data_IF_078995920850
#
_entry.id   IF_078995920850
#
_cell.length_a   1.000
_cell.length_b   1.000
_cell.length_c   1.000
_cell.angle_alpha   90.00
_cell.angle_beta   90.00
_cell.angle_gamma   90.00
#
_symmetry.space_group_name_H-M   'P 1'
#
loop_
_entity.id
_entity.type
_entity.pdbx_description
1 polymer ?
#
# COMPACT_ATOMS: atom_id res chain seq x y z
N UNK A 1 -65.16 -7.68 -44.64
CA UNK A 1 -64.94 -7.37 -43.44
C UNK A 1 -63.63 -7.81 -42.98
N UNK A 2 -62.15 -6.89 -43.01
CA UNK A 2 -60.78 -7.61 -42.85
C UNK A 2 -60.46 -6.66 -41.29
N UNK A 3 -60.45 -7.44 -40.30
CA UNK A 3 -59.60 -6.68 -39.13
C UNK A 3 -58.29 -7.07 -38.76
N UNK A 4 -58.05 -5.80 -38.76
CA UNK A 4 -56.28 -5.25 -38.46
C UNK A 4 -55.97 -5.81 -37.17
N UNK A 5 -55.57 -6.63 -35.99
CA UNK A 5 -54.71 -6.59 -35.48
C UNK A 5 -53.36 -5.49 -34.74
N UNK A 6 -53.38 -4.83 -34.53
CA UNK A 6 -52.25 -3.69 -34.23
C UNK A 6 -51.47 -4.62 -33.15
N UNK A 7 -50.07 -4.77 -33.72
CA UNK A 7 -49.04 -5.38 -33.05
C UNK A 7 -48.08 -4.10 -32.43
N UNK A 8 -48.45 -3.99 -30.87
CA UNK A 8 -47.88 -3.66 -30.07
C UNK A 8 -46.73 -3.94 -30.39
N UNK A 9 -45.49 -3.23 -30.57
CA UNK A 9 -44.29 -4.19 -30.53
C UNK A 9 -43.63 -2.94 -29.18
N UNK A 10 -43.73 -3.50 -27.76
CA UNK A 10 -42.83 -3.11 -27.20
C UNK A 10 -41.23 -3.03 -27.25
N UNK A 11 -41.11 -1.71 -27.76
CA UNK A 11 -39.19 -1.96 -27.67
C UNK A 11 -38.63 -1.71 -26.08
N UNK A 12 -38.44 -2.65 -25.18
CA UNK A 12 -37.71 -1.99 -24.02
C UNK A 12 -36.53 -1.83 -24.21
N UNK A 13 -36.13 -1.05 -23.78
CA UNK A 13 -34.81 0.25 -24.47
C UNK A 13 -34.42 -0.24 -23.09
N UNK A 14 -33.27 -1.40 -22.90
CA UNK A 14 -32.44 -1.59 -22.34
C UNK A 14 -30.89 -0.77 -22.33
N UNK A 15 -31.51 -0.01 -20.97
CA UNK A 15 -30.65 1.04 -21.04
C UNK A 15 -29.42 0.31 -20.40
N UNK A 16 -28.29 0.01 -21.32
CA UNK A 16 -27.14 0.08 -20.36
C UNK A 16 -26.37 1.10 -19.63
N UNK A 17 -26.83 0.78 -18.50
CA UNK A 17 -26.17 1.72 -17.42
C UNK A 17 -24.65 1.27 -17.85
N UNK A 18 -24.05 2.05 -17.88
CA UNK A 18 -22.52 2.11 -17.94
C UNK A 18 -21.93 1.28 -16.40
N UNK A 19 -21.46 0.11 -16.36
CA UNK A 19 -21.54 -0.76 -14.88
C UNK A 19 -20.30 0.18 -14.73
N UNK A 20 -20.30 1.22 -13.88
CA UNK A 20 -19.29 2.04 -13.35
C UNK A 20 -18.71 0.79 -12.22
N UNK A 21 -17.25 0.58 -12.90
CA UNK A 21 -16.44 -0.77 -12.47
C UNK A 21 -16.15 0.06 -10.94
N UNK A 22 -17.26 -0.35 -9.55
CA UNK A 22 -16.74 -0.15 -8.44
C UNK A 22 -15.34 -1.39 -8.06
N UNK A 23 -14.54 -0.36 -8.04
CA UNK A 23 -12.97 -1.37 -7.32
C UNK A 23 -13.86 -1.38 -6.23
N UNK A 24 -13.54 -2.66 -6.25
CA UNK A 24 -13.96 -3.52 -4.56
C UNK A 24 -13.51 -2.72 -3.09
N UNK A 25 -13.54 -3.10 -1.70
CA UNK A 25 -12.62 -2.53 -0.96
C UNK A 25 -11.64 -3.81 -0.84
N UNK A 26 -12.42 -4.78 -1.03
CA UNK A 26 -11.78 -6.09 -0.98
C UNK A 26 -10.19 -6.35 -1.66
N UNK A 27 -10.40 -5.42 -2.79
CA UNK A 27 -9.15 -5.23 -3.89
C UNK A 27 -8.07 -4.02 -2.91
N UNK A 28 -8.25 -3.24 -2.16
CA UNK A 28 -7.98 -2.68 -1.98
C UNK A 28 -6.87 -3.53 -0.10
N UNK A 29 -7.88 -4.23 0.39
CA UNK A 29 -7.15 -5.32 1.28
C UNK A 29 -6.22 -6.37 0.74
N UNK A 30 -6.45 -6.50 -0.38
CA UNK A 30 -5.71 -7.70 -1.11
C UNK A 30 -4.28 -7.03 -1.40
N UNK A 31 -4.30 -5.62 -1.97
CA UNK A 31 -3.43 -4.73 -2.25
C UNK A 31 -2.26 -4.82 -1.16
N UNK A 32 -3.02 -4.34 0.11
CA UNK A 32 -2.37 -4.02 1.12
C UNK A 32 -2.15 -5.60 2.03
N UNK A 33 -2.16 -6.81 1.67
CA UNK A 33 -1.71 -7.88 1.64
C UNK A 33 -0.61 -8.22 1.25
N UNK A 34 -0.17 -7.98 -0.39
CA UNK A 34 0.74 -8.14 -1.18
C UNK A 34 2.17 -7.32 -0.85
N UNK A 35 1.49 -5.45 -0.12
CA UNK A 35 2.49 -5.04 0.14
C UNK A 35 2.85 -5.59 1.18
N UNK A 36 2.43 -6.03 2.28
CA UNK A 36 2.81 -7.03 3.41
C UNK A 36 3.48 -7.85 3.25
N UNK A 37 3.45 -8.69 2.36
CA UNK A 37 3.91 -10.14 2.14
C UNK A 37 5.48 -9.61 1.71
N UNK A 38 5.90 -8.65 0.74
CA UNK A 38 6.66 -8.12 0.10
C UNK A 38 7.53 -7.56 1.45
N UNK A 39 6.78 -6.77 2.14
CA UNK A 39 7.86 -5.98 3.49
C UNK A 39 8.46 -7.45 4.46
N UNK A 40 7.45 -8.36 4.70
CA UNK A 40 8.00 -9.36 5.29
C UNK A 40 9.01 -9.98 4.82
N UNK A 41 9.21 -10.34 3.19
CA UNK A 41 10.11 -10.67 2.31
C UNK A 41 11.47 -10.02 2.85
N UNK A 42 11.32 -8.54 2.35
CA UNK A 42 12.84 -7.88 3.09
C UNK A 42 13.09 -8.20 4.09
N UNK A 43 11.86 -7.79 4.83
CA UNK A 43 12.53 -8.33 6.58
C UNK A 43 13.45 -9.44 6.65
N UNK A 44 13.26 -10.71 6.36
CA UNK A 44 13.94 -11.77 5.44
C UNK A 44 14.94 -11.99 4.99
N UNK A 45 15.46 -10.95 3.83
CA UNK A 45 16.57 -10.98 3.25
C UNK A 45 17.70 -10.13 4.43
N UNK A 46 16.88 -8.90 4.92
CA UNK A 46 17.92 -8.21 5.94
C UNK A 46 18.19 -8.97 6.91
N UNK A 47 17.71 -9.26 7.69
CA UNK A 47 17.76 -10.26 8.56
C UNK A 47 18.96 -11.86 8.54
N UNK A 48 19.09 -12.40 7.20
CA UNK A 48 19.51 -12.92 6.85
C UNK A 48 21.02 -12.69 6.02
N UNK A 49 20.98 -11.42 6.07
CA UNK A 49 21.94 -10.63 4.92
C UNK A 49 23.92 -11.16 6.06
N UNK A 50 24.23 -11.42 5.31
CA UNK A 50 25.81 -11.79 5.62
C UNK A 50 26.76 -10.51 6.00
N UNK A 51 26.27 -9.22 4.82
CA UNK A 51 27.33 -8.07 5.04
C UNK A 51 27.95 -8.29 3.75
N UNK A 52 27.75 -8.95 2.78
CA UNK A 52 28.01 -8.62 1.73
C UNK A 52 27.63 -8.20 0.94
N UNK A 53 28.39 -7.43 0.25
CA UNK A 53 28.02 -6.55 -1.24
C UNK A 53 26.80 -7.19 -2.27
N UNK A 54 27.20 -8.40 -2.39
CA UNK A 54 26.14 -9.17 -3.22
C UNK A 54 24.14 -9.25 -2.59
N UNK A 55 24.26 -9.79 -1.03
CA UNK A 55 23.45 -10.08 -0.37
C UNK A 55 22.46 -8.61 -0.25
N UNK A 56 23.48 -7.24 -0.24
CA UNK A 56 22.87 -6.19 -0.25
C UNK A 56 22.20 -5.96 -1.63
N UNK A 57 22.59 -6.21 -3.00
CA UNK A 57 21.68 -5.99 -3.84
C UNK A 57 20.67 -6.81 -3.60
N UNK A 58 20.18 -8.41 -3.29
CA UNK A 58 19.12 -8.96 -2.42
C UNK A 58 17.81 -7.71 -2.03
N UNK A 59 18.60 -7.13 -0.92
CA UNK A 59 17.70 -6.01 0.07
C UNK A 59 17.24 -5.07 -0.71
N UNK A 60 18.14 -4.82 -1.57
CA UNK A 60 17.88 -3.29 -3.04
C UNK A 60 17.09 -4.12 -3.87
N UNK A 61 16.59 -5.16 -4.07
CA UNK A 61 15.63 -5.77 -4.88
C UNK A 61 14.27 -5.72 -4.28
N UNK A 62 14.40 -6.39 -3.09
CA UNK A 62 12.90 -6.33 -2.40
C UNK A 62 13.11 -5.07 -1.60
N UNK A 63 13.13 -4.23 -1.81
CA UNK A 63 13.19 -2.50 -1.44
C UNK A 63 12.06 -1.74 -2.50
N UNK A 64 12.76 -1.99 -3.57
CA UNK A 64 12.55 -2.12 -5.22
C UNK A 64 10.20 -2.72 -5.17
N UNK A 65 10.53 -3.78 -4.72
CA UNK A 65 9.47 -4.83 -4.96
C UNK A 65 7.94 -3.96 -4.20
N UNK A 66 8.70 -3.56 -2.82
CA UNK A 66 7.76 -2.81 -2.01
C UNK A 66 7.38 -2.10 -2.33
N UNK A 67 8.26 -0.79 -2.84
CA UNK A 67 8.14 0.30 -3.88
C UNK A 67 6.95 0.61 -4.66
N UNK A 68 7.30 -0.73 -5.72
CA UNK A 68 6.20 -1.26 -6.44
C UNK A 68 5.11 -1.60 -6.00
N UNK A 69 4.56 -2.47 -5.41
CA UNK A 69 3.51 -2.61 -4.85
C UNK A 69 3.13 -1.66 -4.26
N UNK A 70 3.41 -0.83 -3.81
CA UNK A 70 2.84 0.65 -2.88
C UNK A 70 2.33 1.74 -3.93
N UNK A 71 2.74 1.63 -5.18
CA UNK A 71 2.39 2.23 -6.18
C UNK A 71 1.20 1.46 -6.80
N UNK A 72 1.24 0.46 -7.38
CA UNK A 72 0.28 -0.40 -7.46
C UNK A 72 -1.10 -0.08 -6.68
N UNK A 73 -0.76 -0.65 -5.89
CA UNK A 73 -1.79 -0.28 -4.52
C UNK A 73 -2.94 1.32 -4.39
N UNK A 74 -1.80 2.37 -4.71
CA UNK A 74 -1.90 3.30 -4.54
C UNK A 74 -2.64 3.84 -6.09
N UNK A 75 -2.42 3.02 -6.98
CA UNK A 75 -2.96 3.53 -8.52
C UNK A 75 -4.34 2.63 -8.62
N UNK A 76 -4.53 1.50 -7.51
CA UNK A 76 -5.68 1.12 -7.72
C UNK A 76 -6.48 1.78 -6.52
N UNK A 77 -6.45 2.23 -5.29
CA UNK A 77 -7.16 2.84 -4.45
C UNK A 77 -7.68 4.32 -4.80
N UNK A 78 -6.60 4.83 -6.34
CA UNK A 78 -6.93 6.04 -6.31
C UNK A 78 -8.20 6.71 -7.24
N UNK A 79 -9.15 5.72 -7.55
CA UNK A 79 -9.93 5.51 -8.55
C UNK A 79 -11.12 5.17 -7.91
N UNK A 80 -11.24 4.50 -6.14
CA UNK A 80 -12.47 3.81 -5.81
C UNK A 80 -12.53 5.19 -5.11
N UNK A 81 -14.20 4.81 -5.11
CA UNK A 81 -15.52 5.48 -4.14
C UNK A 81 -15.35 5.53 -2.57
N UNK A 82 -15.51 6.24 -2.10
CA UNK A 82 -15.70 6.65 -0.65
C UNK A 82 -15.98 4.77 0.26
N UNK A 83 -15.20 3.97 0.95
CA UNK A 83 -15.73 2.87 0.97
C UNK A 83 -16.47 2.89 2.21
N UNK A 84 -17.53 1.78 2.78
CA UNK A 84 -18.28 2.04 3.88
C UNK A 84 -17.63 1.90 4.88
N UNK A 85 -18.11 2.38 6.02
CA UNK A 85 -17.71 2.16 7.56
C UNK A 85 -16.90 0.56 7.80
N UNK A 86 -17.89 -0.51 7.43
CA UNK A 86 -17.20 -1.60 7.86
C UNK A 86 -16.28 -1.82 6.84
N UNK A 87 -16.39 -1.93 5.74
CA UNK A 87 -14.97 -2.04 4.98
C UNK A 87 -13.58 -0.99 5.16
N UNK A 88 -13.75 -0.08 5.57
CA UNK A 88 -12.93 1.27 6.40
C UNK A 88 -12.77 0.74 7.61
N UNK A 89 -12.68 0.72 8.29
CA UNK A 89 -12.66 -0.49 9.58
C UNK A 89 -12.02 -1.35 9.10
N UNK A 90 -12.56 -2.84 8.21
CA UNK A 90 -11.79 -3.49 8.05
C UNK A 90 -10.09 -3.44 7.29
N UNK A 91 -10.21 -2.44 6.21
CA UNK A 91 -8.85 -1.81 6.40
C UNK A 91 -8.00 -1.27 7.36
N UNK A 92 -8.42 -0.16 7.73
CA UNK A 92 -7.46 0.29 8.84
C UNK A 92 -7.28 -0.73 10.09
N UNK A 93 -7.87 -2.09 10.39
CA UNK A 93 -7.80 -2.85 11.31
C UNK A 93 -6.54 -4.22 10.92
N UNK A 94 -7.17 -3.97 9.29
CA UNK A 94 -5.82 -5.04 9.02
C UNK A 94 -4.34 -3.81 8.87
N UNK A 95 -4.34 -2.44 8.44
CA UNK A 95 -3.34 -1.57 8.57
C UNK A 95 -2.66 -1.46 9.87
N UNK A 96 -3.53 -1.28 10.58
CA UNK A 96 -2.86 -0.91 12.13
C UNK A 96 -2.57 -1.95 13.10
N UNK A 97 -3.30 -3.38 12.61
CA UNK A 97 -2.78 -4.83 13.64
C UNK A 97 -2.31 -5.84 13.22
N UNK A 98 -1.47 -5.47 11.40
CA UNK A 98 -0.83 -6.47 10.93
C UNK A 98 0.68 -5.64 10.05
N UNK A 99 0.07 -4.79 8.97
CA UNK A 99 0.87 -4.26 8.12
C UNK A 99 1.45 -3.14 8.85
N UNK A 100 1.61 -2.22 10.08
CA UNK A 100 2.10 -1.31 10.53
C UNK A 100 3.14 -2.24 11.68
N UNK A 101 2.79 -3.21 12.17
CA UNK A 101 3.91 -4.02 13.19
C UNK A 101 5.25 -4.67 11.80
N UNK A 102 4.64 -5.11 11.21
CA UNK A 102 5.33 -5.85 9.98
C UNK A 102 6.69 -4.52 9.00
N UNK A 103 6.01 -3.74 9.22
CA UNK A 103 6.73 -2.17 8.05
C UNK A 103 8.09 -1.43 9.50
N UNK A 104 7.07 -1.26 10.78
CA UNK A 104 8.21 -1.46 12.10
C UNK A 104 9.09 -2.39 11.81
N UNK A 105 8.87 -3.76 12.13
CA UNK A 105 10.04 -4.89 12.39
C UNK A 105 10.90 -4.64 11.02
N UNK A 106 10.25 -4.63 9.60
CA UNK A 106 11.60 -4.15 8.04
C UNK A 106 12.15 -3.13 8.78
N UNK A 107 11.86 -1.83 9.20
CA UNK A 107 12.51 -0.75 8.87
C UNK A 107 13.62 -0.97 10.79
N UNK A 108 12.95 -1.59 11.45
CA UNK A 108 14.11 -2.19 12.78
C UNK A 108 15.41 -2.89 12.15
N UNK A 109 14.51 -3.99 11.48
CA UNK A 109 15.82 -4.97 10.86
C UNK A 109 16.88 -3.92 9.84
N UNK A 110 16.32 -2.96 9.30
CA UNK A 110 17.44 -2.09 8.55
C UNK A 110 18.05 -1.21 9.60
N UNK A 111 17.65 -0.93 10.12
CA UNK A 111 18.57 -0.03 11.16
C UNK A 111 19.31 -0.63 11.93
N UNK A 112 19.33 -1.95 12.56
CA UNK A 112 20.10 -2.97 13.07
C UNK A 112 21.39 -2.60 12.38
N UNK A 113 21.62 -2.86 11.03
CA UNK A 113 22.22 -3.36 10.00
C UNK A 113 23.15 -1.97 9.54
N UNK A 114 22.57 -0.43 9.96
CA UNK A 114 23.05 0.53 9.60
C UNK A 114 24.82 0.30 9.19
N UNK A 115 25.29 0.11 10.33
CA UNK A 115 26.97 -0.12 10.60
C UNK A 115 27.55 -0.98 9.03
N UNK A 116 26.92 -1.97 8.95
CA UNK A 116 27.04 -2.89 7.65
C UNK A 116 26.91 -2.33 6.41
N UNK A 117 26.31 -1.61 6.36
CA UNK A 117 25.93 -0.63 4.81
C UNK A 117 26.86 0.67 4.90
N UNK A 118 27.11 1.03 6.46
CA UNK A 118 28.16 2.03 6.35
C UNK A 118 29.69 1.41 5.54
N UNK A 119 29.87 0.43 6.32
CA UNK A 119 31.49 -0.42 6.23
C UNK A 119 31.13 -0.86 4.45
N UNK A 120 30.01 -0.95 3.45
CA UNK A 120 30.15 -0.93 2.24
C UNK A 120 29.89 0.17 1.67
N UNK A 121 30.04 1.54 2.25
CA UNK A 121 29.80 2.75 1.77
C UNK A 121 28.32 3.27 0.90
N UNK A 122 27.56 2.27 1.01
CA UNK A 122 26.10 1.92 0.64
C UNK A 122 24.97 2.68 1.68
N UNK A 123 25.28 3.25 2.38
CA UNK A 123 24.31 3.83 3.18
C UNK A 123 23.37 5.01 2.94
N UNK A 124 24.14 5.68 1.70
CA UNK A 124 23.03 6.90 1.04
C UNK A 124 22.64 6.27 -0.18
N UNK A 125 22.73 4.93 -0.51
CA UNK A 125 21.89 4.80 -1.29
C UNK A 125 20.24 4.25 -0.53
N UNK A 126 20.75 3.03 0.82
CA UNK A 126 19.67 2.71 1.21
C UNK A 126 18.68 4.21 2.12
N UNK A 127 19.16 4.92 2.49
CA UNK A 127 18.71 6.51 2.50
C UNK A 127 17.91 6.66 1.73
N UNK A 128 18.36 6.85 0.44
CA UNK A 128 17.81 7.25 -0.64
C UNK A 128 16.16 6.52 -0.98
N UNK A 129 16.63 5.09 -0.86
CA UNK A 129 15.77 4.42 -0.58
C UNK A 129 14.34 4.24 0.27
N UNK A 130 14.78 4.53 1.86
CA UNK A 130 13.98 5.01 2.42
C UNK A 130 13.44 6.08 2.62
N UNK A 131 13.12 7.64 1.67
CA UNK A 131 13.21 8.26 1.80
C UNK A 131 12.40 7.95 0.24
N UNK A 132 12.14 7.24 -0.90
CA UNK A 132 11.18 6.87 -1.85
C UNK A 132 10.31 6.10 -1.41
N UNK A 133 10.39 4.97 -0.24
CA UNK A 133 9.84 4.26 0.20
C UNK A 133 8.66 5.11 1.23
N UNK A 134 9.09 5.95 1.95
CA UNK A 134 8.33 6.80 2.91
C UNK A 134 7.66 7.80 2.09
N UNK A 135 8.16 8.50 0.98
CA UNK A 135 7.28 9.12 -0.32
C UNK A 135 6.06 8.63 -0.41
N UNK A 136 6.12 7.30 -1.43
CA UNK A 136 5.43 6.50 -1.53
C UNK A 136 4.40 5.87 -0.29
N UNK A 137 4.30 5.41 0.14
CA UNK A 137 3.71 5.14 1.52
C UNK A 137 2.90 6.52 2.14
N UNK A 138 3.32 7.76 1.93
CA UNK A 138 2.60 9.05 2.30
C UNK A 138 1.52 8.96 1.15
N UNK A 139 1.49 8.64 0.07
CA UNK A 139 0.40 8.97 -0.71
C UNK A 139 -0.17 8.05 -0.91
N UNK A 140 0.44 6.75 -0.59
CA UNK A 140 -0.87 5.86 -0.42
C UNK A 140 -1.84 6.08 0.71
N UNK A 141 -1.23 6.52 2.25
CA UNK A 141 -2.06 6.97 3.35
C UNK A 141 -2.93 8.00 2.83
N UNK A 142 -2.26 8.91 2.27
CA UNK A 142 -3.61 10.23 1.49
C UNK A 142 -4.56 9.38 1.15
N UNK A 143 -4.34 8.91 0.16
CA UNK A 143 -5.04 8.10 -0.79
C UNK A 143 -5.96 7.18 0.13
N UNK A 144 -5.80 6.37 0.84
CA UNK A 144 -6.54 5.82 1.76
C UNK A 144 -7.50 6.23 2.58
N UNK A 145 -6.91 7.53 3.16
CA UNK A 145 -7.84 8.84 3.86
C UNK A 145 -9.20 9.34 3.24
N UNK A 146 -8.74 10.01 1.90
CA UNK A 146 -9.67 10.01 1.24
C UNK A 146 -10.66 9.06 0.41
N UNK A 147 -10.80 7.80 0.73
CA UNK A 147 -11.70 6.75 0.33
C UNK A 147 -12.11 6.07 1.60
N UNK A 148 -11.81 6.29 2.79
CA UNK A 148 -12.37 6.30 4.05
C UNK A 148 -13.63 6.63 4.02
N UNK A 149 -14.53 6.00 4.66
CA UNK A 149 -15.97 6.75 5.60
C UNK A 149 -15.51 7.98 6.19
N UNK A 150 -16.51 8.41 6.43
CA UNK A 150 -16.24 9.49 6.91
C UNK A 150 -15.96 9.63 8.75
N UNK A 151 -16.82 9.01 9.18
CA UNK A 151 -16.49 8.32 10.18
C UNK A 151 -15.41 7.51 10.86
N UNK A 152 -14.42 7.12 9.92
CA UNK A 152 -13.05 6.50 9.97
C UNK A 152 -12.05 7.22 9.56
N UNK A 153 -12.19 8.47 8.93
CA UNK A 153 -11.37 9.24 8.34
C UNK A 153 -10.01 9.51 9.96
N UNK A 154 -10.44 9.72 11.06
CA UNK A 154 -9.17 9.92 11.64
C UNK A 154 -8.63 9.23 11.82
N UNK A 155 -8.74 7.64 12.13
CA UNK A 155 -8.34 6.40 12.49
C UNK A 155 -7.24 6.17 11.39
N UNK A 156 -8.10 5.77 9.92
CA UNK A 156 -7.31 6.13 8.80
C UNK A 156 -5.75 6.78 8.81
N UNK A 157 -5.87 8.44 9.54
CA UNK A 157 -5.28 9.07 9.59
C UNK A 157 -4.18 8.70 10.51
N UNK A 158 -4.29 8.45 11.55
CA UNK A 158 -4.29 7.97 12.82
C UNK A 158 -2.98 6.99 12.23
N UNK A 159 -3.26 5.90 11.17
CA UNK A 159 -2.59 4.76 10.80
C UNK A 159 -1.69 5.40 9.92
N UNK A 160 -2.07 6.45 9.40
CA UNK A 160 -0.89 6.42 7.73
C UNK A 160 0.19 7.52 8.68
N UNK A 161 -0.30 8.16 9.81
CA UNK A 161 0.93 8.90 10.60
C UNK A 161 1.76 7.94 11.07
N UNK A 162 1.57 7.15 11.80
CA UNK A 162 2.45 6.17 12.84
C UNK A 162 3.41 5.35 11.40
N UNK A 163 3.07 5.50 10.70
CA UNK A 163 3.49 4.29 9.48
C UNK A 163 4.88 5.93 9.13
N UNK A 164 4.29 6.88 8.80
CA UNK A 164 5.29 8.20 8.50
C UNK A 164 6.39 8.54 9.80
N UNK A 165 5.88 8.06 11.18
CA UNK A 165 6.94 8.30 12.42
C UNK A 165 7.48 7.21 11.92
N UNK A 166 7.26 5.99 12.01
CA UNK A 166 8.43 5.05 11.63
C UNK A 166 9.37 5.13 10.35
N UNK A 167 9.00 5.31 9.49
CA UNK A 167 9.77 6.06 8.04
C UNK A 167 10.57 6.68 8.82
N UNK A 168 10.36 7.85 9.08
CA UNK A 168 11.44 8.98 9.98
C UNK A 168 12.46 8.47 10.42
N UNK A 169 11.82 8.06 11.95
CA UNK A 169 12.85 7.98 12.62
C UNK A 169 14.18 6.76 11.39
N UNK A 170 13.52 5.99 10.88
CA UNK A 170 14.59 5.25 9.72
C UNK A 170 15.43 6.30 9.31
N UNK A 171 14.70 7.05 8.65
CA UNK A 171 15.82 7.77 7.56
C UNK A 171 16.45 9.09 8.51
N UNK A 172 16.44 8.91 9.79
CA UNK A 172 17.01 9.80 10.63
C UNK A 172 18.58 9.26 11.01
N UNK A 173 18.02 7.51 11.41
CA UNK A 173 19.14 6.73 11.45
C UNK A 173 20.64 6.79 10.91
N UNK A 174 19.53 6.81 9.02
CA UNK A 174 20.64 7.36 8.21
C UNK A 174 21.19 8.03 7.69
N UNK A 175 20.82 9.37 8.44
CA UNK A 175 21.26 10.63 7.80
C UNK A 175 22.17 11.29 8.89
N UNK A 176 22.71 10.26 9.91
CA UNK A 176 23.76 10.56 10.93
C UNK A 176 25.35 10.35 10.58
#
# INVERSE_FOLDING_TARGET
MVNFASIFVFATAITALPSLIRRDPAETLANLQIIDASTRALTTTVTNWDGSLLGALGIQSDANAVGTQIDNANSAAADEAQASSADSQSIIGYVTGTLTPDIQASLTALTNREANFQSLGISSTVLSTLQSLQSKAATLGTTLVNIASADQKAAAQSAADTINAAFSAAVAAFSS
#
